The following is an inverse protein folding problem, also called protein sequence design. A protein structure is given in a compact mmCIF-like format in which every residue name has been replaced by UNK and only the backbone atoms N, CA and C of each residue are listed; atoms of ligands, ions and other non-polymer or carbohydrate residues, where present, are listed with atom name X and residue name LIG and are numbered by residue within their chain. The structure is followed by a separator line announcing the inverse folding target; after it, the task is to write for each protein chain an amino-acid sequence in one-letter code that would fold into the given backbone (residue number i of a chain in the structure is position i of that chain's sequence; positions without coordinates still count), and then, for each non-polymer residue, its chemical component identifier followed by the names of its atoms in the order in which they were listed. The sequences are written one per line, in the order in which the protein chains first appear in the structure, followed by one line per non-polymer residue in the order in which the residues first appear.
data_IF_784739688645
#
_entry.id   IF_784739688645
#
_cell.length_a   1.000
_cell.length_b   1.000
_cell.length_c   1.000
_cell.angle_alpha   90.00
_cell.angle_beta   90.00
_cell.angle_gamma   90.00
#
_symmetry.space_group_name_H-M   'P 1'
#
loop_
_entity.id
_entity.type
_entity.pdbx_description
1 polymer ?
#
# COMPACT_ATOMS: atom_id res chain seq x y z
N UNK A 1 7.32 1.16 16.82
CA UNK A 1 6.88 -0.41 17.19
C UNK A 1 5.15 0.42 16.66
N UNK A 2 4.69 -0.43 14.74
CA UNK A 2 3.85 -0.17 14.53
C UNK A 2 3.05 -1.33 15.35
N UNK A 3 2.28 -1.20 16.72
CA UNK A 3 0.98 -1.68 16.89
C UNK A 3 0.03 -2.25 16.04
N UNK A 4 -0.25 -2.75 15.67
CA UNK A 4 -0.99 -3.48 15.01
C UNK A 4 -2.43 -2.88 15.61
N UNK A 5 -3.46 -2.26 14.97
CA UNK A 5 -4.24 -1.77 15.96
C UNK A 5 -5.42 -2.48 15.36
N UNK A 6 -5.60 -3.52 14.96
CA UNK A 6 -6.90 -4.75 13.78
C UNK A 6 -7.78 -4.79 14.73
N UNK A 7 -7.54 -4.78 15.85
CA UNK A 7 -8.79 -5.36 16.84
C UNK A 7 -9.86 -4.21 17.62
N UNK A 8 -9.63 -3.26 17.12
CA UNK A 8 -10.70 -1.79 17.66
C UNK A 8 -10.95 -1.55 16.23
N UNK A 9 -12.11 -0.30 16.42
CA UNK A 9 -12.41 1.08 15.84
C UNK A 9 -11.30 2.01 16.04
N UNK A 10 -10.65 2.24 14.65
CA UNK A 10 -9.10 3.34 15.21
C UNK A 10 -9.40 4.24 14.41
N UNK A 11 -9.12 5.45 13.71
CA UNK A 11 -9.01 6.62 13.76
C UNK A 11 -7.15 6.83 13.52
N UNK A 12 -6.28 6.47 12.32
CA UNK A 12 -4.73 6.80 12.01
C UNK A 12 -4.89 7.58 11.66
N UNK A 13 -4.01 8.87 12.25
CA UNK A 13 -3.11 9.90 12.03
C UNK A 13 -1.99 10.54 12.03
N UNK A 14 -1.13 9.37 12.13
CA UNK A 14 0.37 9.52 12.50
C UNK A 14 1.10 9.55 11.02
N UNK A 15 0.80 9.53 9.97
CA UNK A 15 1.07 9.84 8.64
C UNK A 15 2.45 8.31 9.07
N UNK A 16 3.44 8.78 7.91
CA UNK A 16 4.83 8.22 7.98
C UNK A 16 5.84 8.45 8.83
N UNK A 17 5.37 8.62 10.19
CA UNK A 17 6.43 9.27 11.20
C UNK A 17 7.83 7.68 11.41
N UNK A 18 8.59 8.37 10.59
CA UNK A 18 9.93 7.63 10.96
C UNK A 18 11.21 8.71 10.48
N UNK A 19 12.44 7.85 11.22
CA UNK A 19 13.66 8.46 10.70
C UNK A 19 14.53 8.36 9.75
N UNK A 20 13.84 8.31 8.66
CA UNK A 20 14.34 8.00 7.62
C UNK A 20 14.79 6.92 6.35
N UNK A 21 14.86 6.63 5.39
CA UNK A 21 15.26 5.66 5.03
C UNK A 21 16.50 5.05 5.74
N UNK A 22 17.42 5.64 5.48
CA UNK A 22 18.82 4.95 5.76
C UNK A 22 18.69 4.35 7.37
N UNK A 23 17.90 5.05 8.01
CA UNK A 23 17.43 4.40 9.95
C UNK A 23 16.93 3.05 9.43
N UNK A 24 16.18 3.17 8.63
CA UNK A 24 15.25 1.86 8.60
C UNK A 24 16.17 0.83 7.70
N UNK A 25 16.91 0.88 7.46
CA UNK A 25 18.05 0.06 6.36
C UNK A 25 18.65 -0.64 7.65
N UNK A 26 19.71 0.20 8.22
CA UNK A 26 20.17 -0.01 9.39
C UNK A 26 19.64 -0.85 10.33
N UNK A 27 18.23 -0.77 11.01
CA UNK A 27 17.20 -1.59 11.59
C UNK A 27 17.00 -2.86 10.84
N UNK A 28 16.74 -3.10 9.87
CA UNK A 28 16.64 -3.75 8.89
C UNK A 28 18.01 -4.86 8.86
N UNK A 29 19.33 -4.57 8.96
CA UNK A 29 20.85 -5.01 8.56
C UNK A 29 20.63 -5.80 9.94
N UNK A 30 20.11 -5.29 11.36
CA UNK A 30 20.75 -5.60 12.19
C UNK A 30 19.30 -6.12 12.70
N UNK A 31 18.56 -6.62 12.13
CA UNK A 31 17.26 -7.76 12.53
C UNK A 31 17.79 -9.13 11.93
N UNK A 32 17.30 -9.95 13.29
CA UNK A 32 17.07 -11.33 12.84
C UNK A 32 16.75 -12.29 11.81
N UNK A 33 17.35 -12.42 10.40
CA UNK A 33 16.50 -12.70 9.22
C UNK A 33 15.79 -13.87 9.19
N UNK A 34 15.55 -14.65 10.30
CA UNK A 34 14.66 -15.81 9.91
C UNK A 34 13.05 -15.75 9.37
N UNK A 35 13.02 -14.30 8.89
CA UNK A 35 11.66 -13.93 8.65
C UNK A 35 11.59 -13.13 7.61
N UNK A 36 10.45 -13.22 6.68
CA UNK A 36 10.48 -12.87 5.45
C UNK A 36 10.37 -11.34 5.66
N UNK A 37 10.96 -10.16 5.37
CA UNK A 37 11.02 -8.48 5.43
C UNK A 37 10.14 -8.16 4.46
N UNK A 38 8.79 -7.32 4.65
CA UNK A 38 8.32 -6.91 3.61
C UNK A 38 8.70 -5.02 3.73
N UNK A 39 9.47 -4.35 3.21
CA UNK A 39 9.76 -2.90 3.12
C UNK A 39 7.99 -2.18 2.57
N UNK A 40 7.78 -1.03 3.20
CA UNK A 40 6.95 -0.37 2.96
C UNK A 40 7.14 0.88 2.73
N UNK A 41 7.53 1.91 1.36
CA UNK A 41 7.65 3.28 1.33
C UNK A 41 6.92 3.66 0.63
N UNK A 42 6.88 5.23 0.80
CA UNK A 42 5.97 6.07 0.24
C UNK A 42 6.59 7.57 0.39
N UNK A 43 5.92 8.63 -0.31
CA UNK A 43 6.05 10.21 -0.39
C UNK A 43 6.64 10.40 0.80
N UNK A 44 7.18 11.68 1.15
CA UNK A 44 7.27 12.76 2.51
C UNK A 44 6.06 13.50 2.19
N UNK A 45 5.84 14.01 3.33
CA UNK A 45 4.97 15.02 3.60
C UNK A 45 5.10 16.08 2.67
N UNK A 46 6.61 16.61 3.02
CA UNK A 46 6.80 17.73 2.45
C UNK A 46 7.19 17.78 1.10
N UNK A 47 7.30 16.70 0.77
CA UNK A 47 7.49 16.35 -1.23
C UNK A 47 6.45 16.93 -1.78
N UNK A 48 6.45 18.07 -2.90
CA UNK A 48 5.31 17.97 -4.02
C UNK A 48 4.94 16.65 -4.58
N UNK A 49 3.48 16.46 -5.12
CA UNK A 49 3.06 15.47 -5.55
C UNK A 49 3.86 15.68 -7.07
N UNK A 50 4.01 16.26 -7.88
CA UNK A 50 5.02 15.81 -9.02
C UNK A 50 6.39 15.52 -8.49
N UNK A 51 6.75 15.48 -7.40
CA UNK A 51 8.35 15.09 -7.12
C UNK A 51 7.58 13.94 -6.99
N UNK A 52 6.83 13.27 -6.26
CA UNK A 52 6.65 12.23 -5.76
C UNK A 52 7.46 10.99 -6.20
N UNK A 53 7.74 10.80 -7.65
CA UNK A 53 8.69 9.97 -7.83
C UNK A 53 10.07 9.48 -7.37
N UNK A 54 10.86 10.93 -7.06
CA UNK A 54 11.76 11.15 -6.47
C UNK A 54 11.96 10.34 -5.09
N UNK A 55 10.71 10.58 -4.26
CA UNK A 55 11.08 9.74 -3.24
C UNK A 55 10.77 8.20 -3.10
N UNK A 56 10.18 7.86 -4.20
CA UNK A 56 10.05 6.26 -4.27
C UNK A 56 11.37 5.67 -5.13
N UNK A 57 11.72 6.70 -5.89
CA UNK A 57 12.79 5.93 -6.53
C UNK A 57 14.30 5.99 -5.65
N UNK A 58 14.24 6.80 -4.88
CA UNK A 58 15.04 7.22 -3.70
C UNK A 58 15.11 5.77 -2.89
N UNK A 59 14.03 5.95 -2.03
CA UNK A 59 13.92 4.65 -1.29
C UNK A 59 13.90 3.57 -1.71
N UNK A 60 12.96 3.08 -2.73
CA UNK A 60 13.41 1.82 -3.86
C UNK A 60 15.17 1.22 -4.02
N UNK A 61 15.88 2.29 -3.99
CA UNK A 61 17.48 1.95 -3.97
C UNK A 61 17.94 1.65 -2.66
N UNK A 62 17.42 2.34 -1.64
CA UNK A 62 18.29 1.57 -0.62
C UNK A 62 17.48 0.79 0.19
N UNK A 63 16.31 0.15 0.23
CA UNK A 63 15.58 -0.69 0.72
C UNK A 63 16.07 -1.97 -0.22
N UNK A 64 16.36 -1.99 -1.60
CA UNK A 64 16.32 -3.08 -2.52
C UNK A 64 17.41 -4.28 -1.74
N UNK A 65 18.24 -4.04 -1.47
CA UNK A 65 19.13 -4.66 -0.82
C UNK A 65 18.71 -5.55 0.09
N UNK A 66 17.83 -5.11 1.32
CA UNK A 66 17.46 -5.78 2.00
C UNK A 66 16.33 -6.13 2.63
N UNK A 67 15.10 -5.77 1.37
CA UNK A 67 13.79 -6.24 1.42
C UNK A 67 13.84 -7.44 0.73
N UNK A 68 12.74 -8.49 0.96
CA UNK A 68 12.37 -10.00 0.53
C UNK A 68 11.24 -9.27 -0.24
N UNK A 69 10.59 -8.37 0.05
CA UNK A 69 9.37 -7.46 -0.95
C UNK A 69 9.65 -6.06 -0.67
N UNK A 70 8.74 -5.38 -1.58
CA UNK A 70 8.49 -3.82 -1.37
C UNK A 70 7.01 -3.82 -1.36
N UNK A 71 6.63 -2.60 -1.02
CA UNK A 71 5.29 -2.13 -1.22
C UNK A 71 5.40 -0.80 -1.60
N UNK A 72 5.05 -0.62 -2.54
CA UNK A 72 4.48 1.27 -3.13
C UNK A 72 3.08 1.57 -2.68
N UNK A 73 3.62 2.42 -1.48
CA UNK A 73 1.96 2.96 -0.37
C UNK A 73 1.83 4.22 -1.64
N UNK A 74 0.65 4.28 -2.19
CA UNK A 74 -0.32 5.25 -2.86
C UNK A 74 -1.49 5.86 -2.46
N UNK A 75 -1.53 5.20 -0.73
CA UNK A 75 -3.05 5.31 -0.61
C UNK A 75 -2.94 5.98 0.74
N UNK A 76 -1.92 6.24 1.62
CA UNK A 76 -2.16 7.16 3.08
C UNK A 76 -3.11 8.23 3.01
N UNK A 77 -4.27 8.27 3.60
CA UNK A 77 -5.04 9.54 3.88
C UNK A 77 -4.38 10.51 4.84
N UNK A 78 -3.14 10.23 4.77
CA UNK A 78 -2.36 10.90 6.03
C UNK A 78 -1.33 12.28 5.47
N UNK A 79 -0.86 11.74 4.12
CA UNK A 79 0.07 12.61 3.21
C UNK A 79 -1.13 12.97 2.45
N UNK A 80 -1.11 14.56 2.31
CA UNK A 80 -1.22 15.48 1.14
C UNK A 80 -1.45 14.70 0.26
N UNK A 81 -2.48 14.90 -0.57
CA UNK A 81 -2.45 14.77 -1.96
C UNK A 81 -1.98 13.34 -2.29
N UNK A 82 -1.35 12.97 -1.49
CA UNK A 82 -0.67 10.97 -1.70
C UNK A 82 -1.80 10.26 -2.85
N UNK A 83 -2.95 10.51 -2.55
CA UNK A 83 -4.13 9.25 -3.39
C UNK A 83 -4.03 10.08 -4.58
N UNK A 84 -4.18 11.76 -4.97
CA UNK A 84 -3.97 11.35 -6.55
C UNK A 84 -2.92 10.73 -7.46
N UNK A 85 -2.29 9.94 -6.58
CA UNK A 85 -1.51 9.40 -7.32
C UNK A 85 -2.13 7.80 -7.79
N UNK A 86 -3.13 7.78 -7.20
CA UNK A 86 -4.21 6.80 -7.83
C UNK A 86 -4.78 7.21 -9.22
N UNK A 87 -5.01 8.61 -9.40
CA UNK A 87 -5.58 8.97 -10.75
C UNK A 87 -4.79 8.43 -12.03
N UNK A 88 -5.63 7.86 -12.87
CA UNK A 88 -4.54 7.16 -13.91
C UNK A 88 -3.87 7.76 -14.72
N UNK A 89 -3.37 9.24 -14.97
CA UNK A 89 -2.18 9.59 -15.54
C UNK A 89 -1.04 9.46 -14.63
N UNK A 90 -1.33 10.07 -12.99
CA UNK A 90 -0.27 10.19 -11.89
C UNK A 90 0.23 8.49 -11.60
N UNK A 91 -0.87 7.58 -11.47
CA UNK A 91 -0.40 6.41 -11.78
C UNK A 91 0.67 6.07 -12.69
N UNK A 92 0.41 6.02 -14.19
CA UNK A 92 0.60 5.63 -14.99
C UNK A 92 2.38 6.32 -15.08
N UNK A 93 2.50 7.65 -14.94
CA UNK A 93 3.77 8.11 -14.81
C UNK A 93 4.56 7.66 -13.60
N UNK A 94 4.49 7.49 -12.28
CA UNK A 94 4.85 6.93 -11.00
C UNK A 94 5.02 5.73 -11.49
N UNK A 95 4.83 4.81 -11.95
CA UNK A 95 4.79 3.59 -12.15
C UNK A 95 5.45 3.32 -12.94
N UNK A 96 6.04 3.52 -14.36
CA UNK A 96 6.56 3.31 -15.49
C UNK A 96 7.95 4.22 -14.66
N UNK A 97 7.95 4.78 -13.29
CA UNK A 97 9.36 5.38 -13.25
C UNK A 97 9.81 4.37 -12.24
N UNK A 98 8.67 4.00 -11.34
CA UNK A 98 9.46 2.91 -10.54
C UNK A 98 9.83 1.01 -11.40
N UNK A 99 9.26 0.83 -12.12
CA UNK A 99 9.32 -0.19 -12.94
C UNK A 99 10.85 0.26 -13.66
N UNK A 100 10.93 1.23 -14.17
CA UNK A 100 12.29 1.59 -14.92
C UNK A 100 13.64 1.53 -13.53
N UNK A 101 13.20 2.24 -12.63
CA UNK A 101 14.49 1.90 -11.76
C UNK A 101 14.78 0.82 -10.99
N UNK A 102 13.30 -0.15 -10.93
CA UNK A 102 13.43 -1.98 -10.58
C UNK A 102 14.16 -2.64 -11.63
N UNK A 103 14.43 -2.29 -12.77
CA UNK A 103 14.72 -3.05 -14.08
C UNK A 103 16.92 -2.74 -13.42
N UNK A 104 17.09 -1.46 -13.29
CA UNK A 104 18.57 -0.75 -12.94
C UNK A 104 18.62 -1.62 -12.08
N UNK A 105 17.61 -2.00 -11.17
CA UNK A 105 18.24 -2.72 -9.83
C UNK A 105 18.30 -3.84 -9.66
N UNK A 106 17.64 -4.44 -10.44
CA UNK A 106 17.68 -6.14 -10.65
C UNK A 106 18.78 -6.32 -11.28
N UNK A 107 19.38 -5.74 -12.52
CA UNK A 107 20.83 -6.04 -13.08
C UNK A 107 21.97 -5.30 -12.02
N UNK A 108 21.78 -4.54 -11.25
CA UNK A 108 23.08 -4.19 -10.52
C UNK A 108 23.04 -5.31 -9.20
N UNK A 109 21.98 -5.99 -8.76
CA UNK A 109 22.28 -6.51 -7.51
C UNK A 109 22.35 -8.65 -7.72
N UNK A 110 22.11 -8.47 -9.50
CA UNK A 110 21.63 -9.52 -9.60
C UNK A 110 20.13 -10.90 -9.16
N UNK A 111 19.74 -9.86 -8.76
CA UNK A 111 18.34 -10.43 -7.80
C UNK A 111 16.77 -9.43 -8.06
N UNK A 112 15.75 -10.53 -8.85
CA UNK A 112 14.36 -9.89 -8.90
C UNK A 112 13.72 -9.86 -7.08
N UNK A 113 13.63 -8.86 -6.98
CA UNK A 113 12.53 -8.48 -5.57
C UNK A 113 10.91 -8.33 -5.77
N UNK A 114 9.86 -9.02 -5.50
CA UNK A 114 8.64 -8.78 -5.92
C UNK A 114 8.51 -7.04 -5.32
N UNK A 115 7.21 -6.50 -6.10
CA UNK A 115 6.99 -5.23 -5.54
C UNK A 115 5.45 -5.11 -5.72
N UNK A 116 5.43 -4.91 -4.91
CA UNK A 116 3.12 -4.81 -4.89
C UNK A 116 2.77 -3.16 -4.72
N UNK A 117 1.65 -2.70 -5.20
CA UNK A 117 1.27 -1.70 -4.74
C UNK A 117 -0.12 -1.25 -3.37
N UNK A 118 0.13 -0.68 -3.09
CA UNK A 118 -0.69 -0.47 -2.00
C UNK A 118 -2.03 0.23 -2.66
N UNK A 119 -3.17 0.16 -2.31
CA UNK A 119 -4.24 0.80 -2.04
C UNK A 119 -5.21 1.24 -1.42
N UNK A 120 -6.15 2.29 -2.06
CA UNK A 120 -7.29 3.08 -0.78
C UNK A 120 -8.47 2.13 -1.10
N UNK A 121 -9.31 1.87 -0.14
CA UNK A 121 -10.50 1.49 0.15
C UNK A 121 -11.51 1.92 -1.26
N UNK A 122 -11.46 3.36 -1.07
CA UNK A 122 -12.48 4.24 -1.40
C UNK A 122 -12.34 4.57 -3.24
N UNK A 123 -11.75 3.66 -3.77
CA UNK A 123 -11.72 3.22 -5.29
C UNK A 123 -12.76 3.37 -5.62
N UNK A 124 -13.32 3.75 -7.11
CA UNK A 124 -14.35 3.74 -7.56
C UNK A 124 -13.93 2.24 -9.18
N UNK A 125 -14.70 1.46 -9.90
CA UNK A 125 -14.35 0.70 -10.72
C UNK A 125 -13.50 1.09 -11.46
N UNK A 126 -13.78 2.23 -12.37
CA UNK A 126 -12.99 2.75 -13.37
C UNK A 126 -11.06 3.12 -12.55
N UNK A 127 -11.23 3.33 -11.34
CA UNK A 127 -10.37 3.50 -10.75
C UNK A 127 -9.56 2.30 -10.66
N UNK A 128 -10.08 1.27 -10.67
CA UNK A 128 -9.39 -0.12 -9.97
C UNK A 128 -9.37 -1.18 -10.96
N UNK A 129 -9.50 -0.49 -12.42
CA UNK A 129 -9.05 -1.09 -13.74
C UNK A 129 -8.57 -0.52 -13.89
N UNK A 130 -7.80 0.74 -14.09
CA UNK A 130 -6.84 1.62 -13.80
C UNK A 130 -5.83 1.38 -13.66
N UNK A 131 -5.88 0.81 -11.99
CA UNK A 131 -4.73 0.45 -11.41
C UNK A 131 -4.43 -0.82 -11.59
N UNK A 132 -5.29 -2.12 -12.10
CA UNK A 132 -4.96 -3.44 -12.86
C UNK A 132 -4.06 -3.22 -13.75
N UNK A 133 -4.82 -2.35 -14.86
CA UNK A 133 -3.99 -2.13 -16.15
C UNK A 133 -2.64 -1.56 -15.88
N UNK A 134 -2.33 -0.65 -14.83
CA UNK A 134 -1.11 -0.34 -14.77
C UNK A 134 -0.41 -1.26 -14.28
N UNK A 135 -0.65 -2.20 -12.86
CA UNK A 135 0.10 -3.15 -12.49
C UNK A 135 0.37 -3.94 -13.65
N UNK A 136 -0.29 -4.46 -14.48
CA UNK A 136 0.45 -5.09 -15.57
C UNK A 136 1.11 -4.81 -16.78
N UNK A 137 0.59 -3.32 -16.61
CA UNK A 137 1.67 -2.57 -17.98
C UNK A 137 3.29 -2.85 -17.49
N UNK A 138 3.09 -2.03 -16.33
CA UNK A 138 4.36 -2.15 -15.57
C UNK A 138 5.39 -3.39 -14.64
N UNK A 139 4.87 -4.17 -15.06
CA UNK A 139 5.28 -5.32 -14.55
C UNK A 139 5.54 -5.63 -12.70
N UNK A 140 4.44 -5.48 -12.49
CA UNK A 140 4.33 -5.16 -10.96
C UNK A 140 3.52 -6.45 -10.52
N UNK A 141 4.10 -7.01 -9.31
CA UNK A 141 3.99 -8.69 -8.66
C UNK A 141 2.87 -8.54 -7.85
N UNK A 142 2.28 -7.88 -7.41
CA UNK A 142 1.29 -7.78 -6.77
C UNK A 142 0.25 -6.46 -6.17
N UNK A 143 -0.96 -6.53 -5.53
CA UNK A 143 -1.49 -5.76 -5.34
C UNK A 143 -1.85 -5.64 -3.43
N UNK A 144 -1.76 -4.70 -2.70
CA UNK A 144 -2.07 -4.76 -1.21
C UNK A 144 -3.38 -4.30 -1.12
N UNK A 145 -4.28 -5.03 -0.50
CA UNK A 145 -5.78 -4.28 -0.51
C UNK A 145 -6.11 -4.86 1.06
N UNK A 146 -6.71 -3.67 1.85
CA UNK A 146 -6.68 -1.91 1.15
C UNK A 146 -6.10 -1.39 2.41
N UNK A 147 -5.62 -0.02 2.05
CA UNK A 147 -4.93 1.03 3.11
C UNK A 147 -6.58 0.96 4.39
N UNK A 148 -6.12 2.35 4.86
CA UNK A 148 -7.71 2.66 6.14
C UNK A 148 -8.66 3.81 5.02
N UNK A 149 -10.02 3.78 5.43
CA UNK A 149 -11.12 4.80 4.57
C UNK A 149 -11.00 5.85 5.26
N UNK A 150 -11.41 6.70 3.98
CA UNK A 150 -12.07 8.59 4.52
C UNK A 150 -13.02 8.47 4.13
N UNK A 151 -13.75 7.42 4.03
CA UNK A 151 -15.78 7.39 4.60
C UNK A 151 -15.89 7.26 5.86
N UNK A 152 -16.87 7.99 6.39
CA UNK A 152 -17.36 7.55 8.06
C UNK A 152 -18.81 7.24 7.59
N UNK A 153 -18.94 6.30 8.91
CA UNK A 153 -20.11 5.13 9.30
C UNK A 153 -21.35 6.43 9.24
N UNK A 154 -22.59 5.87 9.77
CA UNK A 154 -23.94 7.10 9.65
C UNK A 154 -23.50 7.78 11.10
N UNK A 155 -24.17 8.81 11.24
CA UNK A 155 -24.43 9.59 12.71
C UNK A 155 -24.67 9.11 13.49
N UNK A 156 -24.29 7.86 14.22
CA UNK A 156 -24.20 7.44 15.21
C UNK A 156 -22.80 7.34 16.07
N UNK A 157 -22.08 7.25 14.96
CA UNK A 157 -20.56 6.97 15.57
C UNK A 157 -19.49 8.16 16.32
N UNK A 158 -19.49 7.36 17.57
CA UNK A 158 -18.41 8.43 18.01
C UNK A 158 -17.23 8.61 17.44
N UNK A 159 -17.43 10.42 17.39
CA UNK A 159 -15.69 10.54 16.98
C UNK A 159 -15.87 11.23 15.50
N UNK A 160 -16.98 11.40 14.52
CA UNK A 160 -17.49 11.71 12.96
C UNK A 160 -16.15 12.48 12.82
N UNK A 161 -16.01 13.72 13.53
CA UNK A 161 -15.64 14.83 12.88
C UNK A 161 -13.75 14.46 12.87
N UNK A 162 -13.02 13.19 13.79
CA UNK A 162 -11.83 12.74 13.23
C UNK A 162 -11.28 12.63 12.02
N UNK A 163 -9.88 13.74 11.95
CA UNK A 163 -9.62 13.60 10.62
C UNK A 163 -8.11 12.28 10.83
N UNK A 164 -8.16 11.66 9.72
CA UNK A 164 -7.30 10.32 9.32
C UNK A 164 -8.20 9.21 8.77
N UNK A 165 -7.58 8.49 8.76
CA UNK A 165 -8.12 7.13 8.03
C UNK A 165 -8.91 6.28 9.47
N UNK A 166 -9.96 6.01 8.77
CA UNK A 166 -10.50 5.10 9.49
C UNK A 166 -10.17 3.13 9.23
N UNK A 167 -9.90 2.66 10.23
CA UNK A 167 -9.79 1.39 10.42
C UNK A 167 -10.39 0.31 11.15
N UNK A 168 -10.23 -1.35 11.34
CA UNK A 168 -10.81 -1.99 12.65
C UNK A 168 -12.03 -2.63 11.48
N UNK A 169 -13.38 -3.09 12.89
CA UNK A 169 -14.35 -3.48 12.01
C UNK A 169 -15.01 -2.91 10.94
N UNK A 170 -15.32 -1.61 10.99
CA UNK A 170 -15.98 -1.00 9.83
C UNK A 170 -15.35 -1.01 8.57
N UNK A 171 -14.25 -1.07 8.69
CA UNK A 171 -13.62 -1.57 6.37
C UNK A 171 -13.71 -2.83 6.13
N UNK A 172 -14.32 -4.04 7.44
CA UNK A 172 -14.30 -5.54 6.94
C UNK A 172 -14.92 -5.83 5.89
N UNK A 173 -16.29 -5.32 5.13
CA UNK A 173 -17.17 -5.27 4.14
C UNK A 173 -16.24 -4.44 2.99
N UNK A 174 -15.96 -3.22 2.77
CA UNK A 174 -15.13 -2.29 2.27
C UNK A 174 -14.60 -3.18 1.38
N UNK A 175 -13.36 -3.73 2.70
CA UNK A 175 -11.77 -4.12 2.05
C UNK A 175 -11.83 -5.15 1.21
N UNK A 176 -12.88 -6.09 1.99
CA UNK A 176 -13.45 -7.53 1.04
C UNK A 176 -14.02 -7.44 -0.22
N UNK A 177 -15.38 -6.48 -0.37
CA UNK A 177 -15.11 -6.57 -1.70
C UNK A 177 -14.27 -5.33 -2.69
N UNK A 178 -13.27 -4.75 -2.32
CA UNK A 178 -12.60 -4.53 -3.08
C UNK A 178 -11.74 -5.78 -3.26
N UNK A 179 -11.30 -6.43 -2.82
CA UNK A 179 -10.59 -7.52 -2.93
C UNK A 179 -11.11 -8.63 -4.10
N UNK A 180 -12.23 -9.12 -3.64
CA UNK A 180 -13.72 -9.54 -4.59
C UNK A 180 -13.32 -9.13 -6.19
N UNK A 181 -13.67 -7.47 -6.43
CA UNK A 181 -13.12 -6.97 -7.55
C UNK A 181 -12.20 -7.01 -8.66
N UNK A 182 -11.06 -7.08 -7.84
CA UNK A 182 -9.67 -7.03 -8.10
C UNK A 182 -9.51 -8.38 -8.42
N UNK A 183 -9.78 -9.21 -7.79
CA UNK A 183 -9.81 -11.04 -7.85
C UNK A 183 -10.39 -11.27 -9.13
N UNK A 184 -12.20 -10.78 -9.78
CA UNK A 184 -12.66 -10.45 -10.74
C UNK A 184 -12.03 -9.97 -11.79
N UNK A 185 -11.41 -8.73 -11.50
CA UNK A 185 -10.71 -7.74 -12.64
C UNK A 185 -9.40 -8.78 -13.27
N UNK A 186 -8.68 -9.11 -12.49
CA UNK A 186 -7.20 -9.67 -12.74
C UNK A 186 -6.88 -11.13 -13.14
N UNK A 187 -8.52 -12.15 -12.46
CA UNK A 187 -8.94 -13.18 -13.01
C UNK A 187 -7.55 -15.05 -12.34
N UNK A 188 -7.20 -14.04 -10.83
CA UNK A 188 -6.03 -14.92 -10.43
C UNK A 188 -4.88 -14.95 -10.95
N UNK A 189 -4.33 -13.45 -11.92
CA UNK A 189 -3.46 -13.61 -12.70
C UNK A 189 -2.23 -12.89 -11.99
N UNK A 190 -2.44 -11.79 -11.07
CA UNK A 190 -1.99 -10.88 -10.17
C UNK A 190 -2.34 -11.48 -8.24
N UNK A 191 -1.32 -11.47 -7.44
CA UNK A 191 -1.34 -11.89 -6.21
C UNK A 191 -2.10 -10.83 -5.67
N UNK A 192 -3.11 -11.00 -4.79
CA UNK A 192 -3.59 -9.75 -3.68
C UNK A 192 -3.33 -10.60 -2.35
N UNK A 193 -2.70 -8.96 -1.45
CA UNK A 193 -2.67 -8.96 -0.28
C UNK A 193 -3.33 -8.81 1.05
N UNK A 194 -4.54 -9.21 1.35
CA UNK A 194 -6.06 -8.91 2.02
C UNK A 194 -5.17 -8.00 3.21
N UNK A 195 -6.23 -6.53 3.07
CA UNK A 195 -5.61 -5.75 4.94
C UNK A 195 -6.79 -5.44 4.80
N UNK A 196 -6.96 -5.18 6.51
CA UNK A 196 -8.07 -4.62 7.00
C UNK A 196 -9.48 -5.11 7.06
N UNK A 197 -9.78 -4.59 8.33
CA UNK A 197 -10.85 -5.30 9.16
C UNK A 197 -10.71 -7.15 9.26
N UNK A 198 -9.80 -7.42 9.67
CA UNK A 198 -10.10 -9.08 10.06
C UNK A 198 -9.80 -9.02 11.52
N UNK A 199 -11.03 -9.42 12.37
CA UNK A 199 -11.02 -9.54 13.70
C UNK A 199 -11.27 -10.50 14.14
N UNK A 200 -11.83 -11.86 13.16
CA UNK A 200 -12.22 -12.62 13.52
C UNK A 200 -11.39 -13.85 12.50
N UNK A 201 -11.59 -15.25 12.70
CA UNK A 201 -11.01 -16.12 11.52
C UNK A 201 -11.86 -15.94 10.28
N UNK A 202 -13.46 -16.03 10.76
CA UNK A 202 -14.53 -15.90 9.58
C UNK A 202 -13.91 -14.60 8.41
N UNK A 203 -13.47 -13.58 9.05
CA UNK A 203 -13.03 -12.48 8.38
C UNK A 203 -12.00 -12.46 7.41
N UNK A 204 -11.27 -13.33 8.15
CA UNK A 204 -10.09 -13.90 7.26
C UNK A 204 -10.61 -15.11 6.17
N UNK A 205 -10.96 -15.68 6.03
CA UNK A 205 -11.92 -16.80 5.17
C UNK A 205 -12.57 -15.98 4.13
N UNK A 206 -13.38 -15.00 4.79
CA UNK A 206 -14.14 -14.54 3.46
C UNK A 206 -13.47 -13.52 2.53
N UNK A 207 -12.34 -13.01 3.40
CA UNK A 207 -11.12 -12.01 2.27
C UNK A 207 -10.37 -13.34 1.48
N UNK A 208 -10.50 -14.56 1.59
CA UNK A 208 -9.42 -15.83 0.89
C UNK A 208 -10.16 -15.64 -0.11
N UNK A 209 -11.59 -16.22 0.32
CA UNK A 209 -12.85 -16.38 -0.64
C UNK A 209 -13.15 -15.38 -1.70
N UNK A 210 -12.67 -14.25 -1.48
CA UNK A 210 -12.84 -13.08 -2.17
C UNK A 210 -12.33 -12.98 -3.22
#
# INVERSE_FOLDING_TARGET
QGVSSAASDVYKRQGFNNKGVDYLVDQVKSANRNAIIGINIGKNKTTPIEDAHHDYESCLREVYPQADYITINISSPNTENLRSLQESNNLHMLLKRISATRKILQTTHGVIKPIAIKIAPDLDDFELESIVEAVRTYEFDGIVATNTTIQRPHRDFKNLSETGGLSGGLITQTSTTIIQKLSNLTQGSIPIIGVGGILTPQDALDKINA
#
